data_IF_648680935509
#
_entry.id   IF_648680935509
#
_cell.length_a   1.000
_cell.length_b   1.000
_cell.length_c   1.000
_cell.angle_alpha   90.00
_cell.angle_beta   90.00
_cell.angle_gamma   90.00
#
_symmetry.space_group_name_H-M   'P 1'
#
loop_
_entity.id
_entity.type
_entity.pdbx_description
1 polymer ?
#
# COMPACT_ATOMS: atom_id res chain seq x y z
N UNK A 1 -6.81 19.38 1.52
CA UNK A 1 -6.55 17.54 1.00
C UNK A 1 -8.02 17.06 0.53
N UNK A 2 -8.61 17.30 1.91
CA UNK A 2 -9.72 16.23 2.13
C UNK A 2 -10.88 16.51 1.40
N UNK A 3 -11.36 17.83 0.98
CA UNK A 3 -12.38 18.60 1.03
C UNK A 3 -12.24 18.50 -1.12
N UNK A 4 -11.42 18.29 -1.19
CA UNK A 4 -10.56 18.20 -2.81
C UNK A 4 -11.04 17.01 -3.59
N UNK A 5 -10.39 15.75 -2.49
CA UNK A 5 -10.80 14.72 -2.29
C UNK A 5 -12.34 14.22 -2.23
N UNK A 6 -13.25 14.40 -1.66
CA UNK A 6 -14.73 14.81 -1.21
C UNK A 6 -15.43 14.95 -2.44
N UNK A 7 -14.56 16.28 -3.26
CA UNK A 7 -15.46 17.03 -4.56
C UNK A 7 -15.62 16.39 -5.50
N UNK A 8 -13.78 15.20 -6.04
CA UNK A 8 -13.39 14.91 -7.18
C UNK A 8 -14.46 13.54 -7.05
N UNK A 9 -14.64 12.77 -5.91
CA UNK A 9 -15.58 11.84 -5.52
C UNK A 9 -16.52 11.79 -6.18
N UNK A 10 -17.66 12.66 -5.20
CA UNK A 10 -18.84 13.08 -5.74
C UNK A 10 -18.64 13.40 -7.33
N UNK A 11 -18.07 13.95 -7.86
CA UNK A 11 -18.18 14.36 -9.22
C UNK A 11 -18.40 13.47 -10.14
N UNK A 12 -17.77 12.43 -10.02
CA UNK A 12 -17.21 11.04 -10.44
C UNK A 12 -18.40 10.08 -10.29
N UNK A 13 -19.23 10.12 -8.74
CA UNK A 13 -19.94 9.33 -8.35
C UNK A 13 -21.48 8.86 -9.12
N UNK A 14 -21.68 10.26 -10.02
CA UNK A 14 -22.87 10.67 -10.89
C UNK A 14 -22.46 9.11 -12.40
N UNK A 15 -21.22 10.12 -12.71
CA UNK A 15 -21.42 8.78 -13.82
C UNK A 15 -21.11 7.68 -13.63
N UNK A 16 -20.17 6.91 -12.52
CA UNK A 16 -20.23 5.64 -12.28
C UNK A 16 -21.53 4.75 -11.98
N UNK A 17 -22.53 5.54 -11.44
CA UNK A 17 -23.94 5.09 -11.13
C UNK A 17 -24.44 4.90 -12.39
N UNK A 18 -24.36 5.93 -13.33
CA UNK A 18 -25.31 5.97 -14.74
C UNK A 18 -24.78 4.76 -15.51
N UNK A 19 -23.20 4.62 -15.78
CA UNK A 19 -22.82 3.70 -16.63
C UNK A 19 -22.46 2.11 -16.18
N UNK A 20 -22.41 1.82 -14.51
CA UNK A 20 -22.02 0.60 -13.90
C UNK A 20 -23.00 -0.06 -13.16
N UNK A 21 -23.77 0.74 -12.74
CA UNK A 21 -25.04 0.31 -11.58
C UNK A 21 -26.13 -0.30 -12.74
N UNK A 22 -26.32 0.73 -14.26
CA UNK A 22 -27.14 0.75 -14.99
C UNK A 22 -26.85 -0.55 -16.25
N UNK A 23 -25.66 -0.70 -16.34
CA UNK A 23 -25.03 -1.82 -17.10
C UNK A 23 -24.86 -3.12 -16.47
N UNK A 24 -25.20 -3.76 -17.05
CA UNK A 24 -25.39 -5.29 -15.96
C UNK A 24 -24.15 -6.24 -16.61
N UNK A 25 -22.75 -5.96 -16.67
CA UNK A 25 -21.84 -6.28 -16.81
C UNK A 25 -20.70 -6.25 -15.60
N UNK A 26 -21.17 -7.15 -14.59
CA UNK A 26 -20.55 -7.46 -13.63
C UNK A 26 -19.60 -8.27 -14.18
N UNK A 27 -18.72 -7.87 -14.39
CA UNK A 27 -16.79 -8.40 -15.14
C UNK A 27 -15.99 -8.33 -13.60
N UNK A 28 -15.17 -8.84 -14.43
CA UNK A 28 -14.52 -9.17 -12.94
C UNK A 28 -13.20 -7.48 -12.78
N UNK A 29 -13.08 -7.09 -14.29
CA UNK A 29 -12.32 -5.64 -14.39
C UNK A 29 -13.59 -4.44 -13.76
N UNK A 30 -14.43 -4.13 -13.49
CA UNK A 30 -14.96 -3.72 -13.21
C UNK A 30 -14.89 -3.55 -11.89
N UNK A 31 -15.31 -4.80 -11.01
CA UNK A 31 -14.95 -4.95 -9.45
C UNK A 31 -13.17 -4.42 -9.30
N UNK A 32 -12.69 -4.91 -9.75
CA UNK A 32 -11.16 -4.69 -9.89
C UNK A 32 -10.66 -2.77 -10.11
N UNK A 33 -11.79 -2.36 -11.16
CA UNK A 33 -11.91 -1.12 -11.20
C UNK A 33 -12.37 -0.06 -9.57
N UNK A 34 -13.32 -0.46 -9.32
CA UNK A 34 -13.86 0.38 -7.88
C UNK A 34 -12.88 -0.14 -6.65
N UNK A 35 -11.94 -1.88 -6.76
CA UNK A 35 -11.53 -1.75 -5.42
C UNK A 35 -10.15 -0.83 -5.75
N UNK A 36 -9.82 -0.84 -6.89
CA UNK A 36 -8.25 0.59 -6.52
C UNK A 36 -8.89 1.39 -6.49
N UNK A 37 -9.48 2.07 -6.43
CA UNK A 37 -10.44 3.44 -6.49
C UNK A 37 -10.87 3.59 -5.06
N UNK A 38 -11.44 3.06 -4.46
CA UNK A 38 -12.08 2.67 -2.99
C UNK A 38 -10.35 2.82 -2.26
N UNK A 39 -9.87 1.64 -2.79
CA UNK A 39 -8.46 1.75 -1.34
C UNK A 39 -7.97 2.92 -1.62
N UNK A 40 -7.99 3.44 -2.84
CA UNK A 40 -7.01 4.73 -2.74
C UNK A 40 -7.40 5.77 -1.53
N UNK A 41 -8.60 6.15 -1.02
CA UNK A 41 -9.51 6.26 -0.38
C UNK A 41 -9.23 5.80 1.27
N UNK A 42 -8.99 4.45 1.17
CA UNK A 42 -8.91 4.09 2.30
C UNK A 42 -7.26 4.19 3.68
N UNK A 43 -6.28 4.18 2.20
CA UNK A 43 -5.36 4.81 2.38
C UNK A 43 -4.90 5.92 3.28
N UNK A 44 -5.82 6.68 2.88
CA UNK A 44 -5.79 8.23 3.65
C UNK A 44 -6.40 8.44 5.18
N UNK A 45 -7.30 7.33 5.23
CA UNK A 45 -7.91 6.98 6.69
C UNK A 45 -7.10 7.14 7.77
N UNK A 46 -5.74 6.31 8.01
CA UNK A 46 -5.04 6.93 8.76
C UNK A 46 -4.27 8.36 8.97
N UNK A 47 -4.02 8.36 8.19
CA UNK A 47 -3.58 10.18 7.99
C UNK A 47 -4.65 11.21 8.57
N UNK A 48 -5.81 11.02 8.45
CA UNK A 48 -6.87 11.67 9.09
C UNK A 48 -7.06 11.20 10.49
N UNK A 49 -7.06 10.14 10.82
CA UNK A 49 -7.08 9.56 12.26
C UNK A 49 -5.98 10.13 13.32
N UNK A 50 -4.85 10.10 12.17
CA UNK A 50 -3.20 10.87 13.32
C UNK A 50 -3.57 12.08 13.22
N UNK A 51 -4.13 12.73 12.36
CA UNK A 51 -4.33 14.57 12.25
C UNK A 51 -5.18 15.13 13.41
N UNK A 52 -5.96 14.26 13.99
CA UNK A 52 -7.02 14.22 15.02
C UNK A 52 -6.42 14.24 16.63
N UNK A 53 -5.51 13.06 16.63
CA UNK A 53 -4.96 12.60 17.34
C UNK A 53 -4.37 13.72 18.36
N UNK A 54 -4.10 13.51 19.70
CA UNK A 54 -3.59 14.28 20.77
C UNK A 54 -1.55 14.31 20.64
N UNK A 55 -1.01 15.33 20.31
CA UNK A 55 0.78 14.65 19.69
C UNK A 55 1.43 13.83 21.09
N UNK A 56 0.88 14.18 22.74
CA UNK A 56 1.90 14.07 23.44
C UNK A 56 2.29 12.20 23.97
N UNK A 57 1.33 11.05 23.23
CA UNK A 57 1.18 10.01 23.89
C UNK A 57 1.98 9.14 21.99
N UNK A 58 2.10 10.23 20.83
CA UNK A 58 1.97 9.21 19.62
C UNK A 58 2.71 8.92 19.29
N UNK A 59 4.10 9.71 19.73
CA UNK A 59 5.62 9.84 18.92
C UNK A 59 6.63 8.44 19.13
N UNK A 60 6.04 7.41 20.03
CA UNK A 60 6.99 6.05 19.73
C UNK A 60 6.43 5.47 19.10
N UNK A 61 4.77 4.96 19.72
CA UNK A 61 3.94 4.13 18.55
C UNK A 61 3.85 4.54 17.06
N UNK A 62 4.44 5.99 16.55
CA UNK A 62 3.92 6.68 15.47
C UNK A 62 4.61 5.99 14.21
N UNK A 63 5.82 5.70 14.44
CA UNK A 63 6.81 5.26 13.38
C UNK A 63 6.10 3.88 12.70
N UNK A 64 6.30 3.22 13.87
CA UNK A 64 6.22 1.65 13.56
C UNK A 64 4.84 1.42 13.01
N UNK A 65 3.64 1.66 13.61
CA UNK A 65 2.40 1.40 13.04
C UNK A 65 1.99 1.55 11.66
N UNK A 66 2.37 3.06 11.37
CA UNK A 66 1.99 3.63 10.08
C UNK A 66 3.23 3.28 9.24
N UNK A 67 4.47 3.24 9.62
CA UNK A 67 5.21 2.24 8.50
C UNK A 67 4.70 0.90 8.00
N UNK A 68 4.48 0.14 9.20
CA UNK A 68 3.72 -1.25 8.76
C UNK A 68 3.01 -0.93 8.09
N UNK A 69 1.75 -0.33 8.51
CA UNK A 69 0.32 0.23 7.15
C UNK A 69 0.72 0.00 5.84
N UNK A 70 1.15 1.47 6.23
CA UNK A 70 1.44 2.33 4.73
C UNK A 70 2.51 1.02 3.97
N UNK A 71 3.62 0.24 4.14
CA UNK A 71 4.05 -0.92 3.84
C UNK A 71 3.12 -1.93 2.97
N UNK A 72 1.88 -1.96 4.06
CA UNK A 72 1.11 -3.37 3.68
C UNK A 72 0.19 -2.56 2.50
N UNK A 73 -0.43 -1.27 2.64
CA UNK A 73 -1.16 -0.77 2.06
C UNK A 73 -0.52 -0.35 0.69
N UNK A 74 0.88 0.01 0.10
CA UNK A 74 1.33 0.51 -0.58
C UNK A 74 1.72 -1.03 -1.49
N UNK A 75 2.18 -2.26 -0.96
CA UNK A 75 1.86 -3.89 -1.54
C UNK A 75 0.17 -4.04 -1.87
N UNK A 76 -0.61 -3.44 -1.43
CA UNK A 76 -1.74 -4.04 -1.79
C UNK A 76 -2.18 -3.25 -2.59
N UNK A 77 -2.24 -2.24 -3.16
CA UNK A 77 -2.17 -1.15 -3.86
C UNK A 77 -1.56 -1.78 -5.71
N UNK A 78 -0.40 -1.88 -4.63
CA UNK A 78 0.67 -2.53 -6.10
C UNK A 78 -0.14 -3.66 -6.38
N UNK A 79 -0.34 -4.58 -6.07
CA UNK A 79 -1.06 -6.07 -6.43
C UNK A 79 -2.01 -5.54 -7.58
N UNK A 80 -3.16 -5.07 -6.67
CA UNK A 80 -4.37 -4.23 -7.41
C UNK A 80 -3.90 -3.84 -8.91
N UNK A 81 -2.90 -2.53 -8.73
CA UNK A 81 -2.68 -2.17 -10.50
C UNK A 81 -1.77 -3.34 -11.67
N UNK A 82 -0.91 -3.94 -10.39
CA UNK A 82 -0.39 -5.13 -11.48
C UNK A 82 -1.76 -5.88 -12.12
N UNK A 83 -2.71 -6.06 -11.32
CA UNK A 83 -3.93 -7.04 -11.99
C UNK A 83 -4.65 -6.57 -12.65
N UNK A 84 -4.88 -5.02 -12.68
CA UNK A 84 -5.44 -4.43 -13.56
C UNK A 84 -4.78 -3.52 -14.69
N UNK A 85 -3.28 -3.54 -14.99
CA UNK A 85 -2.38 -3.56 -15.90
C UNK A 85 -2.22 -4.80 -16.93
N UNK A 86 -2.00 -6.14 -16.13
CA UNK A 86 -2.59 -7.19 -16.75
C UNK A 86 -3.78 -7.50 -17.78
N UNK A 87 -4.89 -6.90 -17.34
CA UNK A 87 -6.13 -7.36 -18.12
C UNK A 87 -6.49 -6.07 -19.06
N UNK A 88 -5.78 -5.10 -18.66
CA UNK A 88 -5.87 -3.69 -19.44
C UNK A 88 -4.69 -4.33 -21.29
N UNK A 89 -3.91 -5.45 -21.01
CA UNK A 89 -2.59 -5.47 -21.57
C UNK A 89 -3.03 -6.61 -22.23
N UNK A 90 -4.01 -7.59 -21.26
CA UNK A 90 -4.38 -8.97 -22.37
C UNK A 90 -5.56 -8.51 -23.31
N UNK A 91 -6.21 -7.68 -23.20
CA UNK A 91 -7.11 -7.12 -24.02
C UNK A 91 -6.83 -6.41 -25.25
N UNK A 92 -5.55 -5.77 -25.01
CA UNK A 92 -4.84 -5.17 -26.28
C UNK A 92 -3.68 -6.03 -27.03
N UNK A 93 -3.51 -7.26 -26.28
CA UNK A 93 -2.47 -7.97 -26.94
C UNK A 93 -3.47 -9.18 -27.57
N UNK A 94 -4.72 -9.02 -27.78
CA UNK A 94 -5.70 -10.62 -28.50
C UNK A 94 -5.06 -11.64 -27.80
N UNK A 95 -4.93 -11.65 -26.34
CA UNK A 95 -4.45 -12.94 -25.63
C UNK A 95 -3.49 -13.92 -25.92
N UNK A 96 -2.03 -12.94 -26.01
CA UNK A 96 -1.04 -13.56 -26.00
C UNK A 96 -0.11 -13.84 -24.78
N UNK A 97 -0.29 -15.26 -24.59
CA UNK A 97 0.03 -15.05 -23.22
C UNK A 97 1.85 -15.34 -22.99
N UNK A 98 2.55 -14.61 -23.81
CA UNK A 98 3.90 -14.74 -23.40
C UNK A 98 4.18 -13.55 -22.29
N UNK A 99 3.44 -12.03 -22.84
CA UNK A 99 3.15 -10.88 -22.24
C UNK A 99 2.60 -11.31 -20.59
N UNK A 100 1.96 -12.32 -20.28
CA UNK A 100 1.22 -12.22 -19.32
C UNK A 100 2.43 -12.95 -18.50
N UNK A 101 3.22 -13.91 -18.64
CA UNK A 101 4.16 -14.58 -18.12
C UNK A 101 4.87 -13.62 -17.75
N UNK A 102 5.35 -12.89 -18.23
CA UNK A 102 6.66 -11.49 -18.18
C UNK A 102 6.12 -10.59 -17.12
N UNK A 103 4.65 -10.02 -16.96
CA UNK A 103 3.85 -8.67 -15.81
C UNK A 103 3.80 -10.08 -14.73
N UNK A 104 3.43 -11.14 -14.68
CA UNK A 104 3.29 -11.96 -13.76
C UNK A 104 4.44 -12.24 -12.68
N UNK A 105 5.64 -12.49 -13.65
CA UNK A 105 7.02 -12.59 -12.91
C UNK A 105 7.54 -11.63 -12.05
N UNK A 106 7.17 -10.00 -13.02
CA UNK A 106 7.63 -8.60 -12.03
C UNK A 106 6.53 -8.26 -10.42
N UNK A 107 5.17 -9.32 -11.13
CA UNK A 107 4.06 -9.01 -10.06
C UNK A 107 4.82 -9.66 -8.67
N UNK A 108 5.26 -11.19 -9.03
CA UNK A 108 5.72 -11.75 -7.98
C UNK A 108 6.60 -10.86 -7.08
N UNK A 109 8.19 -10.63 -8.03
CA UNK A 109 8.94 -9.94 -7.75
C UNK A 109 8.50 -8.69 -6.57
N UNK A 110 7.21 -8.49 -6.68
CA UNK A 110 6.77 -6.78 -5.96
C UNK A 110 6.40 -7.61 -4.50
N UNK A 111 5.61 -8.25 -4.61
CA UNK A 111 4.75 -9.19 -3.21
C UNK A 111 6.12 -9.82 -2.30
N UNK A 112 7.31 -10.30 -3.04
CA UNK A 112 8.24 -10.80 -2.39
C UNK A 112 8.79 -9.66 -1.60
N UNK A 113 8.80 -8.33 -2.42
CA UNK A 113 9.36 -7.19 -1.31
C UNK A 113 8.65 -6.37 -0.19
N UNK A 114 7.31 -6.76 -0.65
CA UNK A 114 6.26 -6.46 0.33
C UNK A 114 6.54 -7.37 1.68
N UNK A 115 6.59 -8.74 1.70
CA UNK A 115 6.79 -9.71 2.44
C UNK A 115 8.16 -9.58 3.28
N UNK A 116 8.84 -9.67 2.77
CA UNK A 116 10.31 -9.44 2.95
C UNK A 116 10.49 -7.98 4.06
N UNK A 117 9.68 -6.75 3.11
CA UNK A 117 9.48 -6.00 4.29
C UNK A 117 9.23 -5.85 5.47
N UNK A 118 7.70 -6.68 5.48
CA UNK A 118 7.16 -7.40 6.80
C UNK A 118 7.62 -7.63 7.53
N UNK A 119 8.73 -8.90 7.20
CA UNK A 119 9.43 -9.69 7.59
C UNK A 119 10.28 -9.09 8.58
N UNK A 120 11.01 -8.17 7.94
CA UNK A 120 12.64 -7.73 8.47
C UNK A 120 11.87 -6.51 9.51
N UNK A 121 11.08 -5.87 9.31
CA UNK A 121 10.48 -5.04 10.21
C UNK A 121 9.93 -5.98 12.04
N UNK A 122 9.18 -7.09 11.36
CA UNK A 122 8.89 -8.13 12.44
C UNK A 122 10.31 -8.64 12.91
N UNK A 123 10.95 -9.26 12.47
CA UNK A 123 12.60 -9.21 13.52
C UNK A 123 12.83 -8.09 14.11
N UNK A 124 12.70 -6.86 13.78
CA UNK A 124 13.40 -5.82 14.38
C UNK A 124 12.65 -5.82 15.78
N UNK A 125 11.17 -6.24 15.82
CA UNK A 125 9.88 -6.38 16.87
C UNK A 125 10.60 -7.34 17.60
N UNK A 126 10.91 -8.45 17.06
CA UNK A 126 11.12 -9.72 18.02
C UNK A 126 12.41 -9.40 18.87
N UNK A 127 13.46 -8.48 18.17
CA UNK A 127 15.14 -8.54 18.53
C UNK A 127 15.31 -7.09 19.13
N UNK A 128 14.77 -6.57 20.06
CA UNK A 128 14.97 -5.11 20.67
C UNK A 128 16.04 -5.52 21.91
N UNK A 129 16.87 -6.15 21.67
CA UNK A 129 17.92 -6.38 22.23
C UNK A 129 19.36 -6.19 21.45
N UNK A 130 18.92 -6.45 20.59
CA UNK A 130 20.79 -6.57 19.40
C UNK A 130 21.27 -5.36 19.08
N UNK A 131 20.50 -4.38 19.18
CA UNK A 131 21.14 -2.47 19.06
C UNK A 131 21.57 -1.93 19.60
N UNK A 132 21.53 -2.49 21.55
CA UNK A 132 22.00 -2.12 22.86
C UNK A 132 23.07 -2.59 23.18
N UNK A 133 23.58 -3.46 22.09
CA UNK A 133 24.93 -4.30 22.39
C UNK A 133 25.87 -3.12 21.50
N UNK A 134 25.61 -2.59 20.67
CA UNK A 134 27.08 -1.60 19.91
C UNK A 134 27.53 -0.73 20.91
N UNK A 135 26.37 -0.45 21.63
CA UNK A 135 26.64 1.02 22.89
C UNK A 135 27.17 0.39 23.87
N UNK A 136 27.62 -0.70 24.10
CA UNK A 136 28.19 -1.25 25.30
C UNK A 136 29.81 -1.27 25.64
N UNK A 137 30.24 -0.77 24.32
CA UNK A 137 31.73 -0.40 24.58
C UNK A 137 31.92 0.59 24.61
N UNK A 138 32.40 0.98 25.97
CA UNK A 138 33.29 2.48 25.89
C UNK A 138 33.98 2.48 25.34
N UNK A 139 34.51 3.44 24.24
CA UNK A 139 35.69 4.10 23.55
C UNK A 139 36.10 4.53 24.45
N UNK A 140 37.12 3.91 25.22
CA UNK A 140 37.93 3.99 26.26
C UNK A 140 39.16 5.39 25.10
N UNK A 141 38.69 6.62 25.43
CA UNK A 141 39.29 7.92 25.01
C UNK A 141 40.47 7.96 25.80
N UNK A 142 41.75 7.89 25.66
CA UNK A 142 43.07 8.46 26.13
C UNK A 142 42.94 9.45 26.64
N UNK A 143 42.59 10.05 27.77
CA UNK A 143 43.00 11.53 28.22
C UNK A 143 44.17 11.55 28.34
N UNK A 144 45.20 12.96 27.71
CA UNK A 144 46.54 13.19 27.84
C UNK A 144 47.38 12.32 27.35
#
# INVERSE_FOLDING_TARGET
PIVILCYDYLITLDLEVEYFWRCSSTGFGTILFYINRYLSLLGNIPIIIFFFLPEQILRLHRCHVLEIYQQFFLSLVQLVISILFILRLYAIYDKDKRILGFLCMLATGMVGNGLVGALSTLQGLLMPGVHRFNGIFPRRTPQV
#
